data_IF_740140217681
#
_entry.id   IF_740140217681
#
_cell.length_a   1.000
_cell.length_b   1.000
_cell.length_c   1.000
_cell.angle_alpha   90.00
_cell.angle_beta   90.00
_cell.angle_gamma   90.00
#
_symmetry.space_group_name_H-M   'P 1'
#
loop_
_entity.id
_entity.type
_entity.pdbx_description
1 polymer ?
#
# COMPACT_ATOMS: atom_id res chain seq x y z
N UNK A 1 -35.42 -0.37 -30.54
CA UNK A 1 -33.85 0.30 -30.18
C UNK A 1 -33.22 -0.38 -29.13
N UNK A 2 -32.53 -1.46 -29.80
CA UNK A 2 -31.97 -2.65 -28.83
C UNK A 2 -30.96 -1.88 -27.71
N UNK A 3 -31.48 -2.34 -26.69
CA UNK A 3 -30.36 -1.70 -25.27
C UNK A 3 -28.99 -2.67 -25.65
N UNK A 4 -27.64 -2.03 -25.88
CA UNK A 4 -26.89 -2.71 -25.60
C UNK A 4 -26.26 -3.75 -24.47
N UNK A 5 -25.86 -4.73 -24.13
CA UNK A 5 -25.06 -5.78 -22.92
C UNK A 5 -25.22 -4.33 -21.80
N UNK A 6 -25.50 -4.83 -20.38
CA UNK A 6 -24.78 -4.14 -19.31
C UNK A 6 -23.71 -4.08 -18.80
N UNK A 7 -22.55 -3.29 -18.73
CA UNK A 7 -21.71 -3.31 -18.03
C UNK A 7 -21.36 -4.53 -17.56
N UNK A 8 -22.16 -4.70 -16.42
CA UNK A 8 -22.32 -5.92 -15.47
C UNK A 8 -22.47 -7.68 -16.19
N UNK A 9 -22.88 -7.29 -17.70
CA UNK A 9 -23.33 -8.70 -18.74
C UNK A 9 -22.02 -8.77 -19.12
N UNK A 10 -21.18 -7.64 -19.67
CA UNK A 10 -19.98 -8.08 -20.87
C UNK A 10 -19.19 -8.30 -19.75
N UNK A 11 -18.61 -8.01 -18.39
CA UNK A 11 -17.99 -8.50 -17.45
C UNK A 11 -17.92 -9.81 -17.04
N UNK A 12 -19.03 -10.45 -17.02
CA UNK A 12 -19.11 -11.42 -16.69
C UNK A 12 -19.05 -12.59 -17.91
N UNK A 13 -19.38 -12.35 -19.19
CA UNK A 13 -18.64 -12.66 -20.57
C UNK A 13 -17.36 -12.80 -20.35
N UNK A 14 -16.32 -11.84 -20.32
CA UNK A 14 -15.18 -11.50 -20.25
C UNK A 14 -14.38 -12.90 -19.26
N UNK A 15 -14.98 -13.07 -17.91
CA UNK A 15 -14.59 -13.75 -16.77
C UNK A 15 -14.68 -15.22 -18.01
N UNK A 16 -15.86 -15.46 -18.76
CA UNK A 16 -16.09 -16.73 -19.20
C UNK A 16 -14.85 -17.41 -20.24
N UNK A 17 -14.60 -16.17 -20.62
CA UNK A 17 -13.97 -15.98 -21.93
C UNK A 17 -12.64 -16.26 -21.91
N UNK A 18 -11.81 -15.74 -20.54
CA UNK A 18 -10.37 -15.44 -20.71
C UNK A 18 -10.21 -16.66 -19.83
N UNK A 19 -9.23 -17.10 -20.06
CA UNK A 19 -8.66 -18.72 -19.74
C UNK A 19 -7.41 -18.20 -19.07
N UNK A 20 -6.61 -17.66 -19.36
CA UNK A 20 -5.26 -16.99 -18.69
C UNK A 20 -5.22 -15.64 -18.84
N UNK A 21 -4.25 -15.26 -18.00
CA UNK A 21 -3.17 -13.80 -18.17
C UNK A 21 -2.08 -13.93 -18.05
N UNK A 22 -0.97 -13.70 -18.57
CA UNK A 22 0.39 -14.03 -18.72
C UNK A 22 0.17 -12.82 -18.18
N UNK A 23 1.25 -11.71 -17.35
CA UNK A 23 1.75 -10.21 -17.03
C UNK A 23 3.46 -10.48 -16.92
N UNK A 24 3.88 -9.49 -17.81
CA UNK A 24 5.34 -9.57 -18.00
C UNK A 24 5.65 -7.84 -17.86
N UNK A 25 6.57 -7.59 -16.95
CA UNK A 25 7.23 -6.48 -16.88
C UNK A 25 8.14 -6.06 -17.38
N UNK A 26 7.84 -4.73 -18.41
CA UNK A 26 8.97 -4.25 -19.16
C UNK A 26 9.42 -3.01 -18.51
N UNK A 27 10.75 -3.02 -17.79
CA UNK A 27 11.94 -2.50 -16.81
C UNK A 27 12.04 -1.62 -17.74
N UNK A 28 11.95 -1.34 -18.83
CA UNK A 28 12.73 -0.29 -19.86
C UNK A 28 12.00 0.71 -20.43
N UNK A 29 10.90 0.34 -20.60
CA UNK A 29 9.55 1.14 -21.47
C UNK A 29 8.90 1.78 -20.01
N UNK A 30 8.71 0.81 -18.42
CA UNK A 30 8.29 0.93 -17.44
C UNK A 30 6.12 0.43 -18.11
N UNK A 31 5.96 -0.13 -18.65
CA UNK A 31 4.78 -0.86 -19.00
C UNK A 31 4.64 -2.10 -18.32
N UNK A 32 3.41 -2.45 -18.03
CA UNK A 32 3.05 -3.93 -17.88
C UNK A 32 2.49 -3.99 -19.11
N UNK A 33 3.04 -5.90 -19.71
CA UNK A 33 2.62 -6.20 -21.29
C UNK A 33 1.71 -7.40 -20.57
N UNK A 34 0.31 -7.41 -20.74
CA UNK A 34 -0.90 -8.70 -20.52
C UNK A 34 -1.05 -9.11 -21.65
N UNK A 35 -0.54 -10.58 -21.98
CA UNK A 35 -0.81 -11.43 -22.39
C UNK A 35 -2.27 -12.24 -22.47
N UNK A 36 -3.20 -12.16 -22.77
CA UNK A 36 -4.64 -12.28 -22.69
C UNK A 36 -4.81 -13.95 -23.47
N UNK A 37 -5.05 -15.03 -22.95
CA UNK A 37 -5.37 -16.19 -23.78
C UNK A 37 -6.90 -16.29 -23.14
N UNK A 38 -7.46 -16.35 -24.11
CA UNK A 38 -9.03 -16.47 -24.47
C UNK A 38 -8.72 -17.95 -24.70
N UNK A 39 -10.62 -18.48 -23.87
CA UNK A 39 -10.97 -19.75 -24.42
C UNK A 39 -11.45 -19.91 -26.12
N UNK A 40 -11.02 -20.77 -26.60
CA UNK A 40 -10.50 -21.05 -28.45
C UNK A 40 -9.15 -20.65 -28.84
N UNK A 41 -8.03 -20.65 -28.01
CA UNK A 41 -6.80 -20.79 -28.22
C UNK A 41 -6.23 -19.00 -28.86
N UNK A 42 -7.10 -17.83 -28.98
CA UNK A 42 -6.81 -16.74 -29.35
C UNK A 42 -5.77 -15.78 -27.86
N UNK A 43 -5.10 -15.39 -28.95
CA UNK A 43 -4.41 -14.33 -27.38
C UNK A 43 -4.57 -12.94 -28.11
N UNK A 44 -4.33 -12.13 -26.68
CA UNK A 44 -4.39 -10.43 -27.27
C UNK A 44 -3.51 -9.87 -26.76
N UNK A 45 -2.84 -8.95 -26.78
CA UNK A 45 -1.64 -8.39 -26.41
C UNK A 45 -2.49 -6.99 -25.72
N UNK A 46 -1.83 -6.60 -24.22
CA UNK A 46 -2.60 -5.59 -24.12
C UNK A 46 -1.62 -4.61 -22.83
N UNK A 47 -1.12 -3.55 -23.91
CA UNK A 47 -0.07 -2.61 -23.18
C UNK A 47 -0.74 -2.06 -21.76
N UNK A 48 -0.08 -2.15 -20.48
CA UNK A 48 -1.04 -0.96 -19.52
C UNK A 48 0.80 0.21 -19.02
N UNK A 49 0.57 0.95 -19.12
CA UNK A 49 1.68 1.90 -18.73
C UNK A 49 1.55 1.59 -16.65
N UNK A 50 2.71 1.58 -16.00
CA UNK A 50 2.68 1.19 -14.83
C UNK A 50 2.34 2.39 -14.35
N UNK A 51 1.73 2.52 -13.66
CA UNK A 51 1.01 3.74 -12.54
C UNK A 51 2.13 3.81 -11.89
N UNK A 52 2.45 4.83 -12.09
CA UNK A 52 3.92 5.06 -11.22
C UNK A 52 3.83 5.84 -9.21
N UNK A 53 3.25 4.61 -9.20
CA UNK A 53 2.79 4.09 -7.79
C UNK A 53 3.21 5.63 -6.78
N UNK A 54 3.00 5.82 -5.88
CA UNK A 54 3.71 6.62 -4.72
C UNK A 54 5.00 6.88 -4.32
N UNK A 55 5.81 7.14 -5.71
CA UNK A 55 7.49 7.18 -5.12
C UNK A 55 7.36 8.70 -4.92
N UNK A 56 7.61 8.55 -3.23
CA UNK A 56 7.99 9.89 -2.85
C UNK A 56 8.97 10.73 -3.66
N UNK A 57 8.44 11.92 -4.12
CA UNK A 57 9.09 12.77 -4.86
C UNK A 57 10.29 13.24 -4.81
N UNK A 58 11.42 12.91 -5.66
CA UNK A 58 13.27 13.30 -5.27
C UNK A 58 13.43 14.28 -4.83
N UNK A 59 12.64 15.53 -5.22
CA UNK A 59 12.41 17.22 -5.03
C UNK A 59 11.86 17.32 -3.52
N UNK A 60 11.48 16.75 -2.85
CA UNK A 60 10.27 16.90 -1.86
C UNK A 60 11.09 16.21 -0.67
N UNK A 61 12.31 15.07 -1.20
CA UNK A 61 13.20 14.34 0.07
C UNK A 61 13.58 14.97 1.41
N UNK A 62 13.05 14.54 2.41
CA UNK A 62 13.59 15.56 3.61
C UNK A 62 14.93 15.05 3.52
N UNK A 63 16.18 15.59 4.43
CA UNK A 63 17.13 14.82 5.22
C UNK A 63 16.88 13.82 5.72
N UNK A 64 17.30 12.84 5.83
CA UNK A 64 17.20 11.84 6.99
C UNK A 64 17.34 12.73 8.44
N UNK A 65 18.04 13.64 8.34
CA UNK A 65 18.40 14.05 10.27
C UNK A 65 17.17 14.63 9.94
N UNK A 66 16.36 15.59 9.24
CA UNK A 66 15.19 15.88 9.08
C UNK A 66 13.93 15.37 9.67
N UNK A 67 14.26 14.32 8.68
CA UNK A 67 13.01 13.41 8.98
C UNK A 67 12.77 12.79 10.72
N UNK A 68 14.29 12.13 10.66
CA UNK A 68 14.15 11.76 12.07
C UNK A 68 13.87 12.43 13.27
N UNK A 69 14.54 13.70 13.39
CA UNK A 69 14.19 15.17 14.30
C UNK A 69 12.36 14.77 14.35
N UNK A 70 11.67 14.82 13.61
CA UNK A 70 10.62 15.12 13.14
C UNK A 70 9.79 13.60 13.67
N UNK A 71 10.10 12.52 13.40
CA UNK A 71 9.59 10.86 13.84
C UNK A 71 10.15 10.17 14.87
N UNK A 72 11.23 10.37 15.76
CA UNK A 72 12.14 9.83 16.54
C UNK A 72 10.98 10.13 17.80
N UNK A 73 10.57 9.28 18.72
CA UNK A 73 10.14 8.74 20.20
C UNK A 73 8.43 8.89 19.04
N UNK A 74 7.72 9.03 18.15
CA UNK A 74 6.51 8.37 18.00
C UNK A 74 6.29 7.39 17.34
N UNK A 75 7.30 6.55 16.90
CA UNK A 75 7.81 4.98 16.42
C UNK A 75 9.01 4.50 16.81
N UNK A 76 9.00 3.15 16.83
CA UNK A 76 10.64 2.43 16.83
C UNK A 76 11.33 2.61 15.55
N UNK A 77 12.73 2.46 15.89
CA UNK A 77 13.63 2.71 14.86
C UNK A 77 13.72 1.74 13.57
N UNK A 78 12.77 0.64 13.71
CA UNK A 78 12.44 -0.26 12.80
C UNK A 78 11.35 0.69 11.77
N UNK A 79 10.39 1.08 11.93
CA UNK A 79 9.35 1.76 11.42
C UNK A 79 9.65 3.25 11.01
N UNK A 80 11.16 3.79 11.45
CA UNK A 80 11.75 4.78 10.94
C UNK A 80 12.84 4.35 10.12
N UNK A 81 13.36 3.38 9.90
CA UNK A 81 14.13 2.86 8.59
C UNK A 81 13.07 2.77 7.77
N UNK A 82 12.20 2.28 7.68
CA UNK A 82 11.33 1.76 6.85
C UNK A 82 10.35 3.21 6.20
N UNK A 83 10.26 3.37 6.92
CA UNK A 83 9.60 5.98 6.63
C UNK A 83 10.83 6.52 5.88
N UNK A 84 11.86 6.14 6.55
CA UNK A 84 13.58 7.16 5.44
C UNK A 84 13.49 6.40 4.18
N UNK A 85 13.53 5.15 4.13
CA UNK A 85 13.46 4.87 2.57
C UNK A 85 11.90 4.57 1.71
N UNK A 86 11.30 4.61 2.20
CA UNK A 86 9.61 5.53 1.46
C UNK A 86 9.73 7.02 1.23
N UNK A 87 10.92 7.22 2.08
CA UNK A 87 10.59 9.26 1.31
C UNK A 87 12.05 8.93 0.65
N UNK A 88 12.94 8.34 0.26
CA UNK A 88 14.02 8.02 -0.60
C UNK A 88 15.33 8.69 -0.13
N UNK A 89 15.15 9.24 1.77
CA UNK A 89 16.13 9.21 1.82
C UNK A 89 17.42 8.45 2.26
N UNK A 90 18.39 8.76 2.20
CA UNK A 90 19.72 8.03 1.91
C UNK A 90 20.72 8.17 2.83
N UNK A 91 21.61 7.28 3.09
CA UNK A 91 23.09 7.65 3.74
C UNK A 91 23.60 8.64 3.02
N UNK A 92 24.76 9.10 3.89
CA UNK A 92 26.37 9.67 3.03
C UNK A 92 26.61 8.92 2.49
N UNK A 93 26.61 7.70 2.54
CA UNK A 93 27.30 6.97 1.62
C UNK A 93 26.48 6.10 0.49
N UNK A 94 25.17 6.78 0.39
CA UNK A 94 24.34 6.51 -0.61
C UNK A 94 23.17 4.76 -0.24
N UNK A 95 23.37 4.65 0.69
CA UNK A 95 23.05 3.02 1.17
C UNK A 95 21.43 3.32 1.52
N UNK A 96 20.73 2.40 1.76
CA UNK A 96 19.13 2.17 2.58
C UNK A 96 19.57 2.08 4.01
N UNK A 97 18.63 2.93 4.90
CA UNK A 97 18.52 3.43 6.21
C UNK A 97 17.95 1.51 6.74
N UNK A 98 18.76 1.12 7.67
CA UNK A 98 18.79 -0.10 8.21
C UNK A 98 18.29 0.37 10.07
N UNK A 99 17.66 -0.51 11.00
CA UNK A 99 17.31 -0.10 12.29
C UNK A 99 18.47 0.33 12.99
N UNK A 100 19.86 -0.29 12.86
CA UNK A 100 20.99 -0.14 13.44
C UNK A 100 21.44 1.18 12.88
N UNK A 101 21.16 1.39 11.90
CA UNK A 101 22.24 3.29 11.41
C UNK A 101 20.84 3.98 11.87
N UNK A 102 19.60 3.70 12.04
CA UNK A 102 18.95 4.75 12.48
C UNK A 102 18.81 4.75 14.12
N UNK A 103 18.99 3.50 15.04
CA UNK A 103 19.38 3.48 16.13
C UNK A 103 20.46 4.80 16.57
N UNK A 104 21.63 4.08 16.14
CA UNK A 104 23.03 4.92 15.86
C UNK A 104 22.92 6.15 15.17
N UNK A 105 22.49 6.63 14.53
CA UNK A 105 22.10 8.37 14.16
C UNK A 105 21.05 8.97 15.56
N UNK A 106 19.87 8.09 15.94
CA UNK A 106 18.91 8.71 17.05
C UNK A 106 19.90 9.43 18.23
N UNK A 107 21.19 8.32 18.31
CA UNK A 107 21.81 7.96 19.77
C UNK A 107 22.97 9.91 19.43
N UNK A 108 23.36 9.39 18.53
CA UNK A 108 24.33 10.14 17.73
C UNK A 108 23.92 11.88 17.82
N UNK A 109 22.72 11.89 17.98
CA UNK A 109 21.49 13.14 17.20
C UNK A 109 20.63 13.59 18.72
N UNK A 110 20.96 12.71 20.19
CA UNK A 110 20.17 12.69 21.34
C UNK A 110 18.89 13.05 21.33
N UNK A 111 18.50 12.26 20.20
CA UNK A 111 16.88 12.09 19.81
C UNK A 111 16.19 11.10 20.61
N UNK A 112 14.89 10.82 21.09
CA UNK A 112 14.02 10.28 22.01
C UNK A 112 13.84 8.92 21.39
N UNK A 113 13.81 7.74 22.37
CA UNK A 113 13.39 6.69 21.92
C UNK A 113 12.03 6.76 21.85
N UNK A 114 11.13 5.57 21.02
CA UNK A 114 10.15 5.46 21.08
C UNK A 114 9.64 4.66 22.19
N UNK A 115 8.56 5.30 22.76
CA UNK A 115 7.69 4.73 24.05
C UNK A 115 6.11 4.76 23.83
N UNK A 116 5.69 3.09 24.16
CA UNK A 116 4.81 2.75 23.43
C UNK A 116 3.41 3.25 24.68
N UNK A 117 4.07 3.59 26.00
CA UNK A 117 3.49 4.10 27.28
C UNK A 117 2.82 5.43 26.75
N UNK A 118 3.67 6.73 26.31
CA UNK A 118 3.47 7.57 25.80
C UNK A 118 2.50 7.81 24.89
N UNK A 119 2.84 7.02 24.13
CA UNK A 119 2.04 6.47 22.36
C UNK A 119 0.73 7.44 22.59
N UNK A 120 0.26 7.32 23.82
CA UNK A 120 -1.07 7.90 24.16
C UNK A 120 -2.26 7.18 23.17
N UNK A 121 -3.03 6.47 22.91
CA UNK A 121 -4.23 6.22 22.48
C UNK A 121 -4.26 6.01 20.87
N UNK A 122 -2.99 6.57 20.08
CA UNK A 122 -2.65 6.40 18.81
C UNK A 122 -2.26 5.07 18.44
N UNK A 123 -2.30 4.25 17.60
CA UNK A 123 -2.12 3.18 16.94
C UNK A 123 -1.76 3.32 15.50
N UNK A 124 -0.93 2.35 14.36
CA UNK A 124 -0.91 2.51 13.63
C UNK A 124 -1.75 1.78 12.47
N UNK A 125 -2.35 2.33 11.39
CA UNK A 125 -3.48 2.52 10.71
C UNK A 125 -2.77 0.78 9.91
N UNK A 126 -2.12 0.16 9.96
CA UNK A 126 -2.39 -0.83 10.15
C UNK A 126 -3.10 -2.24 11.03
N UNK A 127 -2.82 -1.82 12.35
CA UNK A 127 -3.04 -1.88 13.80
C UNK A 127 -5.19 -1.53 13.57
N UNK A 128 -5.03 -0.53 13.34
CA UNK A 128 -6.76 0.15 12.84
C UNK A 128 -7.26 -0.93 12.21
N UNK A 129 -6.86 -1.02 10.95
CA UNK A 129 -7.22 -1.93 9.82
C UNK A 129 -7.75 -3.44 10.34
N UNK A 130 -6.44 -4.08 11.45
CA UNK A 130 -6.79 -4.65 11.71
C UNK A 130 -8.03 -5.06 12.91
N UNK A 131 -8.36 -4.29 13.75
CA UNK A 131 -9.25 -3.95 14.32
C UNK A 131 -10.39 -3.91 14.07
N UNK A 132 -10.87 -3.02 12.57
CA UNK A 132 -11.66 -2.63 11.41
C UNK A 132 -12.19 -4.31 10.86
N UNK A 133 -11.04 -5.02 10.66
CA UNK A 133 -11.43 -6.67 9.76
C UNK A 133 -11.23 -5.89 8.49
N UNK A 134 -10.79 -4.95 7.85
CA UNK A 134 -10.28 -4.49 6.68
C UNK A 134 -8.69 -4.71 6.11
N UNK A 135 -8.67 -4.47 5.41
CA UNK A 135 -7.32 -4.53 4.30
C UNK A 135 -6.64 -3.32 4.58
N UNK A 136 -5.41 -2.86 4.79
CA UNK A 136 -5.13 -2.05 5.10
C UNK A 136 -4.37 -0.51 3.97
N UNK A 137 -5.03 -0.86 2.56
CA UNK A 137 -5.63 -0.09 1.39
C UNK A 137 -6.68 0.24 1.38
N UNK A 138 -7.96 -0.46 2.21
CA UNK A 138 -9.53 -0.16 2.29
C UNK A 138 -9.31 0.96 3.36
N UNK A 139 -8.06 0.57 4.58
CA UNK A 139 -8.05 1.64 6.10
C UNK A 139 -7.69 2.90 5.48
N UNK A 140 -6.32 2.66 4.58
CA UNK A 140 -5.86 4.13 3.52
C UNK A 140 -6.72 4.99 2.87
N UNK A 141 -7.44 4.28 2.01
CA UNK A 141 -9.06 4.82 1.25
C UNK A 141 -9.33 5.67 2.40
N UNK A 142 -10.11 5.04 3.04
CA UNK A 142 -10.51 6.01 4.21
C UNK A 142 -10.29 6.81 5.49
N UNK A 143 -9.00 6.76 5.36
CA UNK A 143 -8.24 8.13 5.89
C UNK A 143 -8.15 9.12 4.65
N UNK A 144 -7.97 8.73 3.42
CA UNK A 144 -7.28 9.96 2.74
C UNK A 144 -9.13 10.54 2.24
N UNK A 145 -9.65 9.74 2.24
CA UNK A 145 -11.75 10.44 2.33
C UNK A 145 -11.71 11.35 3.57
N UNK A 146 -10.94 11.42 4.64
CA UNK A 146 -11.37 11.91 5.83
C UNK A 146 -12.93 11.27 6.51
N UNK A 147 -12.84 9.88 6.38
CA UNK A 147 -14.08 9.16 7.00
C UNK A 147 -12.88 8.54 8.59
N UNK A 148 -11.91 8.14 8.16
CA UNK A 148 -11.13 7.80 9.06
C UNK A 148 -10.41 8.82 9.76
N UNK A 149 -10.29 9.31 10.69
CA UNK A 149 -9.46 10.13 11.28
C UNK A 149 -8.17 9.79 11.76
N UNK A 150 -7.10 9.94 10.60
CA UNK A 150 -5.74 9.15 10.78
C UNK A 150 -4.40 10.60 10.56
N UNK A 151 -3.31 10.56 10.74
CA UNK A 151 -2.72 12.14 10.71
C UNK A 151 -1.30 11.21 10.16
N UNK A 152 -0.65 11.86 9.09
CA UNK A 152 0.39 11.63 8.92
C UNK A 152 1.63 12.32 9.24
N UNK A 153 2.39 12.63 9.82
CA UNK A 153 3.52 13.33 10.39
C UNK A 153 4.64 13.98 9.34
N UNK A 154 4.77 13.27 8.36
CA UNK A 154 5.60 13.59 7.37
C UNK A 154 4.65 12.09 5.86
N UNK A 155 4.93 12.94 4.58
CA UNK A 155 4.39 11.90 4.07
C UNK A 155 5.81 10.83 3.59
N UNK A 156 5.08 9.88 3.67
CA UNK A 156 5.84 8.08 3.49
C UNK A 156 6.13 7.76 5.30
N UNK A 157 5.85 8.25 6.00
CA UNK A 157 5.97 8.03 7.50
C UNK A 157 4.38 7.19 7.81
N UNK A 158 4.24 6.22 8.90
CA UNK A 158 3.01 5.82 9.08
C UNK A 158 2.23 6.14 9.79
N UNK A 159 0.62 5.87 9.42
CA UNK A 159 -0.23 6.76 9.48
C UNK A 159 -0.39 6.56 11.25
N UNK A 160 -0.67 7.53 11.86
CA UNK A 160 -1.46 7.12 13.56
C UNK A 160 -2.89 7.41 13.29
N UNK A 161 -3.49 6.79 13.82
CA UNK A 161 -5.37 6.77 14.23
C UNK A 161 -5.09 6.70 15.76
N UNK A 162 -6.50 7.49 15.95
CA UNK A 162 -6.68 7.69 17.61
C UNK A 162 -7.73 5.88 17.49
N UNK A 163 -7.37 5.34 18.88
CA UNK A 163 -7.89 3.94 18.86
C UNK A 163 -9.72 4.15 19.47
N UNK A 164 -9.93 5.84 20.09
CA UNK A 164 -11.26 6.11 19.83
C UNK A 164 -12.00 6.55 18.61
N UNK A 165 -11.18 6.69 17.60
CA UNK A 165 -12.22 6.78 16.31
C UNK A 165 -12.44 5.78 15.66
N UNK A 166 -11.66 4.72 15.95
CA UNK A 166 -12.42 3.00 15.70
C UNK A 166 -14.14 2.75 15.62
N UNK A 167 -14.48 3.43 17.23
CA UNK A 167 -15.53 3.24 17.86
C UNK A 167 -16.42 4.22 16.90
N UNK A 168 -16.11 5.54 16.06
CA UNK A 168 -17.02 6.37 15.68
C UNK A 168 -18.35 5.91 14.66
N UNK A 169 -19.54 6.32 14.20
CA UNK A 169 -20.53 5.72 13.43
C UNK A 169 -20.25 6.01 12.11
N UNK A 170 -19.16 7.22 11.50
CA UNK A 170 -18.79 7.41 10.57
C UNK A 170 -18.00 6.58 9.82
N UNK A 171 -17.04 6.06 10.79
CA UNK A 171 -16.20 5.19 10.91
C UNK A 171 -16.87 3.60 10.53
N UNK A 172 -17.28 3.28 10.72
CA UNK A 172 -18.84 2.18 11.12
C UNK A 172 -19.16 1.70 9.84
N UNK A 173 -19.77 3.24 9.41
CA UNK A 173 -20.52 3.12 8.45
C UNK A 173 -19.63 3.11 6.80
N UNK A 174 -18.70 3.92 7.08
CA UNK A 174 -17.29 3.56 5.90
C UNK A 174 -16.69 2.76 5.58
N UNK A 175 -17.05 1.85 6.67
CA UNK A 175 -16.13 -0.16 6.82
C UNK A 175 -17.48 -0.66 6.40
N UNK A 176 -18.81 -0.68 6.43
CA UNK A 176 -19.74 -1.60 6.01
C UNK A 176 -19.61 -1.30 4.48
N UNK A 177 -19.42 -0.45 4.36
CA UNK A 177 -19.43 0.38 2.44
C UNK A 177 -18.23 -0.50 1.93
N UNK A 178 -17.29 -0.98 2.84
CA UNK A 178 -16.14 -1.27 1.81
C UNK A 178 -16.63 -3.09 1.86
N UNK A 179 -16.78 -3.48 3.03
CA UNK A 179 -17.37 -5.13 2.96
C UNK A 179 -18.80 -5.54 2.07
N UNK A 180 -19.57 -4.48 2.12
CA UNK A 180 -20.44 -4.94 0.89
C UNK A 180 -20.04 -4.83 -0.37
N UNK A 181 -18.46 -3.99 -0.22
CA UNK A 181 -18.01 -4.15 -2.20
C UNK A 181 -17.11 -5.36 -2.65
N UNK A 182 -16.93 -5.86 -1.34
CA UNK A 182 -15.84 -7.53 -1.34
C UNK A 182 -16.86 -8.32 -2.20
N UNK A 183 -16.31 -9.24 -3.03
CA UNK A 183 -16.87 -10.41 -4.07
C UNK A 183 -16.52 -11.31 -2.78
N UNK A 184 -17.95 -12.22 -2.62
CA UNK A 184 -17.93 -12.90 -1.12
C UNK A 184 -16.96 -13.92 -1.57
N UNK A 185 -16.59 -14.66 -3.10
CA UNK A 185 -15.71 -14.95 -3.49
C UNK A 185 -13.85 -14.66 -3.12
N UNK A 186 -13.86 -15.12 -2.20
CA UNK A 186 -12.11 -14.24 -2.20
C UNK A 186 -11.07 -15.12 -1.38
N UNK A 187 -11.77 -16.91 -0.98
CA UNK A 187 -11.31 -17.48 -0.63
C UNK A 187 -9.56 -18.13 -1.31
N UNK A 188 -9.77 -17.96 -2.76
CA UNK A 188 -8.58 -18.65 -3.25
C UNK A 188 -7.73 -17.38 -4.28
N UNK A 189 -7.15 -16.54 -3.45
CA UNK A 189 -5.97 -15.71 -4.01
C UNK A 189 -4.60 -16.75 -3.43
N UNK A 190 -4.51 -18.03 -3.67
CA UNK A 190 -3.54 -18.10 -3.20
C UNK A 190 -2.22 -18.11 -4.14
N UNK A 191 -1.07 -17.55 -4.18
CA UNK A 191 -0.13 -16.67 -4.57
C UNK A 191 0.29 -18.24 -5.24
N UNK A 192 -0.58 -19.02 -5.89
CA UNK A 192 0.31 -19.98 -6.60
C UNK A 192 1.30 -20.07 -7.17
N UNK A 193 2.24 -21.19 -6.95
CA UNK A 193 3.71 -20.88 -7.35
C UNK A 193 4.23 -20.22 -8.60
N UNK A 194 4.30 -19.45 -9.02
CA UNK A 194 5.27 -19.45 -10.19
C UNK A 194 5.46 -20.39 -11.08
N UNK A 195 5.14 -21.31 -12.14
CA UNK A 195 5.18 -21.53 -12.99
C UNK A 195 6.02 -21.02 -13.90
N UNK A 196 7.70 -21.38 -14.20
CA UNK A 196 8.53 -21.08 -14.41
C UNK A 196 8.00 -21.82 -16.02
N UNK A 197 7.97 -21.09 -17.07
CA UNK A 197 7.78 -22.22 -18.18
C UNK A 197 9.06 -21.94 -18.86
N UNK A 198 10.06 -23.80 -18.93
CA UNK A 198 11.18 -23.48 -19.23
C UNK A 198 11.43 -22.88 -21.14
N UNK A 199 12.31 -22.18 -21.04
CA UNK A 199 12.97 -21.91 -22.00
C UNK A 199 12.70 -20.43 -23.15
N UNK A 200 12.52 -18.83 -22.20
CA UNK A 200 13.03 -17.77 -22.94
C UNK A 200 14.01 -17.36 -22.09
#
# INVERSE_FOLDING_TARGET
MRRGPTCRTKQRLVHILVREIVCDLDAASGEAILLIHWTGGRHTEVHVARVKTGRYPAELAPTAVDALRKLAGHWPDRELAVSLNRMRCKTGDGETWTTVRVREMRERLGLPEYDAIKAGGMISLMKAAEQLGICVGSAKTLALKGILPATQILPGAPWLVPTEALSSETVRIGVQRVLSRRPKIYEDYQYDKVVRLPGL
#
